data_IF_853379726099
#
_entry.id   IF_853379726099
#
_cell.length_a   1.000
_cell.length_b   1.000
_cell.length_c   1.000
_cell.angle_alpha   90.00
_cell.angle_beta   90.00
_cell.angle_gamma   90.00
#
_symmetry.space_group_name_H-M   'P 1'
#
loop_
_entity.id
_entity.type
_entity.pdbx_description
1 polymer ?
#
# COMPACT_ATOMS: atom_id res chain seq x y z
N UNK A 1 11.86 2.21 -8.90
CA UNK A 1 10.92 1.30 -7.78
C UNK A 1 9.73 0.77 -8.05
N UNK A 2 9.07 -0.28 -7.85
CA UNK A 2 7.38 0.29 -8.23
C UNK A 2 6.69 0.41 -7.02
N UNK A 3 7.03 -0.13 -5.65
CA UNK A 3 6.35 0.53 -4.58
C UNK A 3 6.65 1.86 -4.43
N UNK A 4 7.02 2.46 -4.79
CA UNK A 4 7.70 4.13 -4.46
C UNK A 4 6.82 4.87 -5.36
N UNK A 5 6.53 4.31 -6.61
CA UNK A 5 5.98 4.96 -7.59
C UNK A 5 4.63 4.81 -7.32
N UNK A 6 4.36 3.30 -6.49
CA UNK A 6 2.51 3.60 -6.21
C UNK A 6 2.58 4.16 -4.52
N UNK A 7 3.50 4.21 -3.93
CA UNK A 7 3.25 5.26 -2.69
C UNK A 7 3.13 6.83 -3.16
N UNK A 8 3.64 7.72 -4.16
CA UNK A 8 3.39 8.84 -4.44
C UNK A 8 2.61 9.03 -5.48
N UNK A 9 1.98 7.97 -6.65
CA UNK A 9 1.23 8.05 -7.60
C UNK A 9 -0.36 7.65 -7.18
N UNK A 10 -0.61 6.72 -6.49
CA UNK A 10 -1.81 6.27 -6.10
C UNK A 10 -2.10 7.08 -4.71
N UNK A 11 -3.09 7.62 -4.58
CA UNK A 11 -4.00 8.03 -3.42
C UNK A 11 -4.19 7.01 -2.44
N UNK A 12 -4.78 5.67 -2.28
CA UNK A 12 -4.67 4.90 -1.22
C UNK A 12 -3.43 4.34 -1.03
N UNK A 13 -2.59 4.10 -1.99
CA UNK A 13 -1.45 3.67 -1.45
C UNK A 13 -0.61 4.41 -0.50
N UNK A 14 -0.36 6.06 -1.01
CA UNK A 14 0.20 7.23 -0.59
C UNK A 14 -0.30 7.64 0.75
N UNK A 15 -1.94 7.64 0.61
CA UNK A 15 -2.41 7.57 2.78
C UNK A 15 -1.64 6.24 3.28
N UNK A 16 -1.66 5.06 2.83
CA UNK A 16 -1.35 4.31 3.68
C UNK A 16 0.30 4.74 4.25
N UNK A 17 0.80 4.91 2.99
CA UNK A 17 2.39 5.46 3.29
C UNK A 17 2.47 6.71 4.25
N UNK A 18 1.72 7.26 4.41
CA UNK A 18 1.63 8.44 5.01
C UNK A 18 0.97 8.08 6.55
N UNK A 19 0.02 7.13 6.52
CA UNK A 19 -0.41 6.45 8.02
C UNK A 19 0.79 5.92 8.78
N UNK A 20 1.29 5.05 7.79
CA UNK A 20 2.76 4.57 8.22
C UNK A 20 3.92 4.90 9.18
N UNK A 21 4.06 6.43 8.96
CA UNK A 21 4.37 7.61 8.98
C UNK A 21 4.40 8.17 10.11
N UNK A 22 3.17 8.69 10.30
CA UNK A 22 2.75 10.03 10.99
C UNK A 22 1.68 8.97 12.34
N UNK A 23 1.22 8.01 11.93
CA UNK A 23 0.36 7.55 12.87
C UNK A 23 1.40 5.93 13.82
N UNK A 24 2.04 5.61 12.86
CA UNK A 24 2.50 4.26 13.52
C UNK A 24 4.08 4.52 13.57
N UNK A 25 4.64 5.81 13.48
CA UNK A 25 6.18 6.42 13.73
C UNK A 25 6.92 6.17 12.82
N UNK A 26 6.69 4.97 12.13
CA UNK A 26 8.04 4.20 11.21
C UNK A 26 8.48 5.26 10.34
N UNK A 27 10.07 4.75 9.76
CA UNK A 27 10.86 5.38 9.46
C UNK A 27 10.97 4.82 7.83
N UNK A 28 10.76 5.84 7.12
CA UNK A 28 10.65 5.99 5.14
C UNK A 28 10.61 5.00 4.77
N UNK A 29 12.01 4.55 4.99
CA UNK A 29 12.44 2.89 4.59
C UNK A 29 11.14 1.55 4.80
N UNK A 30 10.90 1.74 5.97
CA UNK A 30 10.76 0.41 6.50
C UNK A 30 9.10 0.89 5.97
N UNK A 31 8.06 2.16 5.98
CA UNK A 31 7.11 1.98 5.66
C UNK A 31 7.07 1.59 3.86
N UNK A 32 8.08 1.83 3.22
CA UNK A 32 8.43 1.57 1.52
C UNK A 32 8.17 -0.27 1.93
N UNK A 33 9.08 -0.65 2.38
CA UNK A 33 8.97 -2.20 2.95
C UNK A 33 7.67 -2.68 2.93
N UNK A 34 7.03 -1.84 3.78
CA UNK A 34 5.31 -2.19 4.37
C UNK A 34 4.62 -1.84 3.21
N UNK A 35 4.58 -1.41 2.39
CA UNK A 35 3.76 -0.48 1.16
C UNK A 35 4.00 -2.17 0.14
N UNK A 36 5.64 -2.44 0.05
CA UNK A 36 6.03 -3.78 -0.91
C UNK A 36 5.05 -5.09 -0.57
N UNK A 37 5.80 -5.34 0.88
CA UNK A 37 4.85 -6.53 1.50
C UNK A 37 3.54 -6.59 1.47
N UNK A 38 2.65 -5.42 1.35
CA UNK A 38 1.27 -6.04 1.05
C UNK A 38 0.38 -5.56 -0.61
N UNK A 39 1.56 -5.21 -1.34
CA UNK A 39 1.36 -5.24 -2.84
C UNK A 39 1.59 -6.65 -3.33
N UNK A 40 2.42 -7.16 -2.40
CA UNK A 40 3.09 -8.82 -2.70
C UNK A 40 1.46 -9.61 -2.43
N UNK A 41 1.07 -9.11 -1.34
CA UNK A 41 -0.08 -9.83 -0.82
C UNK A 41 -1.04 -9.41 -1.48
N UNK A 42 -1.59 -8.56 -2.36
CA UNK A 42 -2.59 -8.43 -3.51
C UNK A 42 -2.74 -8.63 -4.54
N UNK A 43 -1.21 -8.83 -5.07
CA UNK A 43 -1.06 -9.68 -6.48
C UNK A 43 -1.26 -11.11 -6.38
N UNK A 44 -0.73 -11.62 -4.88
CA UNK A 44 -1.13 -13.05 -4.61
C UNK A 44 -2.76 -13.18 -4.65
N UNK A 45 -3.24 -12.35 -3.84
CA UNK A 45 -4.84 -12.45 -3.35
C UNK A 45 -5.49 -12.27 -4.56
N UNK A 46 -5.17 -11.01 -5.40
CA UNK A 46 -5.72 -11.12 -7.33
C UNK A 46 -5.57 -12.36 -8.35
N UNK A 47 -4.37 -12.94 -7.99
CA UNK A 47 -4.14 -14.16 -8.81
C UNK A 47 -4.68 -15.43 -8.42
N UNK A 48 -4.87 -15.08 -7.01
CA UNK A 48 -5.66 -16.78 -6.67
C UNK A 48 -7.63 -16.27 -7.00
N UNK A 49 -7.86 -15.49 -6.74
CA UNK A 49 -9.05 -14.62 -6.83
C UNK A 49 -9.83 -14.81 -7.69
N UNK A 50 -8.57 -14.33 -9.01
CA UNK A 50 -8.94 -13.84 -10.64
C UNK A 50 -9.77 -12.65 -10.80
N UNK A 51 -9.40 -11.47 -9.70
CA UNK A 51 -9.46 -10.39 -9.77
C UNK A 51 -8.79 -9.56 -9.96
N UNK A 52 -9.39 -8.08 -10.65
CA UNK A 52 -9.02 -6.88 -10.59
C UNK A 52 -8.07 -6.42 -9.44
N UNK A 53 -7.14 -5.42 -9.30
CA UNK A 53 -6.52 -4.82 -8.03
C UNK A 53 -7.20 -3.64 -8.24
N UNK A 54 -7.85 -3.60 -7.00
CA UNK A 54 -8.85 -2.80 -6.25
C UNK A 54 -8.01 -1.71 -4.85
N UNK A 55 -7.90 -0.38 -5.54
CA UNK A 55 -7.08 0.17 -4.93
C UNK A 55 -7.54 0.94 -3.09
N UNK A 56 -9.02 1.10 -3.45
CA UNK A 56 -9.81 0.93 -1.96
C UNK A 56 -9.77 0.14 -0.61
N UNK A 57 -9.37 -0.48 -1.52
CA UNK A 57 -9.51 -2.18 -0.66
C UNK A 57 -7.92 -2.06 0.83
N UNK A 58 -6.92 -1.25 -0.34
CA UNK A 58 -5.79 -1.05 0.07
C UNK A 58 -5.51 -0.40 1.23
N UNK A 59 -6.35 0.74 0.87
CA UNK A 59 -6.44 1.37 2.25
C UNK A 59 -7.68 2.84 2.19
N UNK A 60 -8.52 2.26 3.65
CA UNK A 60 -9.72 2.99 3.92
C UNK A 60 -9.28 4.31 4.71
N UNK A 61 -9.43 5.72 3.67
CA UNK A 61 -8.67 6.81 4.22
C UNK A 61 -10.33 7.35 5.47
N UNK A 62 -11.09 6.49 5.88
CA UNK A 62 -12.42 7.08 6.50
C UNK A 62 -11.76 5.69 8.00
N UNK A 63 -10.87 6.59 8.97
CA UNK A 63 -11.12 5.64 10.02
C UNK A 63 -10.69 6.97 11.06
#
# INVERSE_FOLDING_TARGET
MPALCAAHRDPHVNAYYQHLIEDQGLKKMQAVCTVMRKLLHAIHAMLKNESHFDNTRFFNMVA
#
